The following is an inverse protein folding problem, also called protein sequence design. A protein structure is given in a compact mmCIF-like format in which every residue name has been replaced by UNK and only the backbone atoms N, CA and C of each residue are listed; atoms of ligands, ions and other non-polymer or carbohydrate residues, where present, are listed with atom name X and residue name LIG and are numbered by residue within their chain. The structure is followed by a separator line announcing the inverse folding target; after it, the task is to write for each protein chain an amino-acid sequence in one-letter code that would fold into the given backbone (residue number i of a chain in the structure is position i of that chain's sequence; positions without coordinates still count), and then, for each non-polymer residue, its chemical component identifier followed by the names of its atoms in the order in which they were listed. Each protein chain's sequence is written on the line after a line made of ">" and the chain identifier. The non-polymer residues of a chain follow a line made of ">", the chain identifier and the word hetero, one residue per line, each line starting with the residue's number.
data_IF_544417434303
#
_entry.id   IF_544417434303
#
_cell.length_a   1.000
_cell.length_b   1.000
_cell.length_c   1.000
_cell.angle_alpha   90.00
_cell.angle_beta   90.00
_cell.angle_gamma   90.00
#
_symmetry.space_group_name_H-M   'P 1'
#
loop_
_entity.id
_entity.type
_entity.pdbx_description
1 polymer ?
#
# COMPACT_ATOMS: atom_id res chain seq x y z
N UNK A 1 16.02 -7.36 -6.20
CA UNK A 1 14.58 -6.94 -5.89
C UNK A 1 14.41 -8.06 -4.86
N UNK A 2 14.24 -7.59 -3.47
CA UNK A 2 13.85 -8.37 -2.32
C UNK A 2 12.24 -8.36 -1.73
N UNK A 3 11.75 -7.36 -1.92
CA UNK A 3 10.34 -7.38 -1.55
C UNK A 3 9.44 -8.22 -2.75
N UNK A 4 8.24 -8.54 -1.98
CA UNK A 4 7.22 -9.43 -2.95
C UNK A 4 6.07 -8.73 -2.95
N UNK A 5 5.49 -8.04 -3.78
CA UNK A 5 4.15 -7.63 -3.40
C UNK A 5 3.07 -8.36 -4.48
N UNK A 6 2.04 -8.38 -3.56
CA UNK A 6 0.94 -9.19 -4.17
C UNK A 6 -0.72 -7.86 -3.85
N UNK A 7 -0.97 -8.03 -5.10
CA UNK A 7 -1.70 -7.00 -5.32
C UNK A 7 -3.32 -8.27 -5.37
N UNK A 8 -4.20 -7.99 -4.33
CA UNK A 8 -5.48 -8.90 -4.12
C UNK A 8 -6.68 -8.71 -5.00
N UNK A 9 -7.08 -9.27 -5.62
CA UNK A 9 -8.67 -8.76 -6.43
C UNK A 9 -9.21 -9.99 -6.15
N UNK A 10 -10.68 -9.09 -6.95
CA UNK A 10 -11.93 -10.43 -6.60
C UNK A 10 -12.04 -10.96 -8.20
N UNK A 11 -11.70 -11.01 -9.13
CA UNK A 11 -11.75 -11.45 -10.51
C UNK A 11 -13.77 -12.09 -10.46
N UNK A 12 -13.95 -13.20 -9.85
CA UNK A 12 -15.60 -13.30 -9.83
C UNK A 12 -16.81 -12.43 -9.99
N UNK A 13 -16.42 -11.41 -9.00
CA UNK A 13 -17.07 -10.14 -8.66
C UNK A 13 -17.15 -9.05 -9.84
N UNK A 14 -15.56 -8.81 -10.46
CA UNK A 14 -15.50 -7.80 -11.95
C UNK A 14 -15.96 -8.65 -12.52
N UNK A 15 -16.18 -9.79 -13.21
CA UNK A 15 -17.53 -10.22 -14.29
C UNK A 15 -18.20 -9.71 -13.94
N UNK A 16 -19.14 -10.38 -12.56
CA UNK A 16 -20.58 -9.92 -12.94
C UNK A 16 -20.65 -8.34 -13.01
N UNK A 17 -19.91 -7.70 -12.77
CA UNK A 17 -20.04 -6.25 -12.08
C UNK A 17 -20.02 -5.53 -13.59
N UNK A 18 -19.07 -6.28 -14.59
CA UNK A 18 -18.76 -5.67 -15.95
C UNK A 18 -20.07 -6.05 -16.70
N UNK A 19 -20.77 -7.23 -16.63
CA UNK A 19 -22.32 -7.02 -17.04
C UNK A 19 -23.41 -6.43 -16.80
N UNK A 20 -23.22 -6.50 -15.72
CA UNK A 20 -23.98 -5.18 -15.18
C UNK A 20 -24.15 -3.61 -15.37
N UNK A 21 -22.98 -3.64 -15.97
CA UNK A 21 -22.78 -1.79 -16.83
C UNK A 21 -22.19 -1.04 -15.56
N UNK A 22 -22.22 -1.59 -14.60
CA UNK A 22 -21.62 -0.69 -13.53
C UNK A 22 -20.03 -0.28 -13.31
N UNK A 23 -19.43 -0.72 -14.22
CA UNK A 23 -17.78 -0.93 -14.50
C UNK A 23 -17.55 0.72 -14.55
N UNK A 24 -17.54 1.41 -13.91
CA UNK A 24 -16.82 3.08 -13.44
C UNK A 24 -15.27 2.84 -13.47
N UNK A 25 -14.62 4.09 -13.92
CA UNK A 25 -13.51 4.49 -13.46
C UNK A 25 -12.95 5.09 -11.98
N UNK A 26 -14.26 5.73 -11.74
CA UNK A 26 -14.35 6.21 -10.46
C UNK A 26 -14.45 4.65 -9.06
N UNK A 27 -14.50 3.40 -9.43
CA UNK A 27 -14.38 2.30 -8.52
C UNK A 27 -12.97 1.65 -8.80
N UNK A 28 -11.80 1.90 -9.79
CA UNK A 28 -10.93 1.33 -10.20
C UNK A 28 -10.03 2.33 -9.67
N UNK A 29 -10.40 3.47 -9.55
CA UNK A 29 -9.06 4.39 -9.39
C UNK A 29 -7.89 4.58 -8.23
N UNK A 30 -8.57 4.02 -7.45
CA UNK A 30 -7.03 3.64 -6.54
C UNK A 30 -6.32 2.43 -6.86
N UNK A 31 -7.02 1.27 -7.30
CA UNK A 31 -6.41 0.06 -7.60
C UNK A 31 -5.22 0.90 -9.45
N UNK A 32 -5.88 1.40 -10.06
CA UNK A 32 -5.13 1.82 -11.36
C UNK A 32 -3.82 2.68 -10.80
N UNK A 33 -4.07 3.68 -10.08
CA UNK A 33 -3.24 3.83 -10.11
C UNK A 33 -2.20 3.67 -9.05
N UNK A 34 -2.43 2.47 -7.94
CA UNK A 34 -1.59 1.53 -7.01
C UNK A 34 -0.23 0.57 -8.13
N UNK A 35 -1.40 0.14 -9.55
CA UNK A 35 -0.75 -0.59 -10.56
C UNK A 35 0.35 0.15 -11.33
N UNK A 36 0.12 1.77 -11.75
CA UNK A 36 0.47 2.27 -12.62
C UNK A 36 1.96 2.82 -11.67
N UNK A 37 1.52 2.85 -10.52
CA UNK A 37 2.87 3.34 -9.45
C UNK A 37 3.83 2.02 -9.34
N UNK A 38 3.42 1.02 -9.41
CA UNK A 38 3.81 -0.51 -8.86
C UNK A 38 4.88 -0.54 -10.62
N UNK A 39 4.08 -0.35 -11.49
CA UNK A 39 4.96 -0.61 -12.70
C UNK A 39 5.97 0.05 -12.98
N UNK A 40 6.09 0.86 -12.27
CA UNK A 40 7.55 1.77 -12.10
C UNK A 40 8.77 1.46 -11.00
N UNK A 41 8.03 0.50 -10.48
CA UNK A 41 9.47 0.11 -9.35
C UNK A 41 9.72 -0.92 -9.43
N UNK A 42 11.10 -1.15 -8.40
CA UNK A 42 11.69 -2.12 -8.46
C UNK A 42 11.63 -3.08 -7.66
N UNK A 43 10.18 -3.54 -7.75
CA UNK A 43 9.63 -4.51 -6.73
C UNK A 43 9.01 -5.75 -7.69
N UNK A 44 8.77 -7.16 -7.25
CA UNK A 44 8.62 -8.19 -7.40
C UNK A 44 6.84 -8.50 -7.51
N UNK A 45 5.70 -7.88 -7.97
CA UNK A 45 4.55 -7.67 -8.05
C UNK A 45 3.89 -9.20 -9.15
N UNK A 46 3.11 -9.63 -7.74
CA UNK A 46 1.98 -10.80 -8.54
C UNK A 46 0.44 -10.30 -8.26
N UNK A 47 -0.37 -10.77 -9.00
CA UNK A 47 -1.49 -10.46 -8.57
C UNK A 47 -2.38 -11.79 -8.42
N UNK A 48 -2.62 -11.58 -6.94
CA UNK A 48 -3.26 -12.63 -6.36
C UNK A 48 -5.16 -12.97 -6.17
N UNK A 49 -5.68 -14.10 -5.58
CA UNK A 49 -7.27 -13.82 -5.84
C UNK A 49 -7.49 -14.44 -4.31
N UNK A 50 -8.53 -14.41 -3.92
CA UNK A 50 -8.77 -15.36 -2.59
C UNK A 50 -8.80 -16.31 -2.20
N UNK A 51 -8.33 -16.88 -3.47
CA UNK A 51 -8.68 -18.40 -3.30
C UNK A 51 -7.07 -19.02 -3.50
N UNK A 52 -6.03 -18.10 -3.78
CA UNK A 52 -4.53 -18.18 -3.64
C UNK A 52 -3.95 -17.92 -2.66
N UNK A 53 -4.85 -17.34 -1.59
CA UNK A 53 -4.80 -16.97 0.10
C UNK A 53 -4.88 -17.89 0.63
N UNK A 54 -6.64 -18.83 0.81
CA UNK A 54 -6.56 -19.32 1.01
C UNK A 54 -5.57 -21.07 1.01
N UNK A 55 -5.26 -21.00 -0.52
CA UNK A 55 -4.30 -22.05 -0.82
C UNK A 55 -2.99 -21.63 -0.58
N UNK A 56 -2.56 -21.01 0.21
CA UNK A 56 -1.10 -20.57 0.93
C UNK A 56 0.03 -20.10 0.00
N UNK A 57 -0.91 -19.22 -0.96
CA UNK A 57 0.03 -18.27 -1.95
C UNK A 57 1.21 -17.25 -0.68
N UNK A 58 0.76 -16.75 0.48
CA UNK A 58 1.53 -15.84 1.23
C UNK A 58 2.50 -15.69 1.63
N UNK A 59 3.00 -17.08 1.92
CA UNK A 59 4.12 -17.88 2.25
C UNK A 59 5.34 -17.50 1.18
N UNK A 60 5.07 -16.83 0.02
CA UNK A 60 6.51 -16.17 -1.33
C UNK A 60 5.89 -14.81 -1.50
N UNK A 61 4.98 -14.06 -0.48
CA UNK A 61 4.92 -12.89 0.03
C UNK A 61 4.91 -11.82 0.89
N UNK A 62 5.67 -10.26 1.10
CA UNK A 62 5.83 -9.97 2.00
C UNK A 62 4.98 -8.66 2.41
N UNK A 63 4.35 -8.29 1.29
CA UNK A 63 3.22 -7.44 0.81
C UNK A 63 2.28 -7.38 0.07
N UNK A 64 0.96 -7.54 0.94
CA UNK A 64 -0.30 -7.80 0.48
C UNK A 64 -1.45 -5.90 0.22
N UNK A 65 -1.43 -5.87 -1.11
CA UNK A 65 -2.28 -4.33 -1.16
C UNK A 65 -3.65 -4.78 -1.68
N UNK A 66 -4.28 -4.27 -0.86
CA UNK A 66 -5.96 -4.30 -1.20
C UNK A 66 -6.73 -3.01 -1.49
N UNK A 67 -6.84 -2.90 -2.90
CA UNK A 67 -7.07 -1.47 -2.90
C UNK A 67 -8.36 -1.24 -3.79
N UNK A 68 -9.47 -0.46 -3.56
CA UNK A 68 -10.79 -0.03 -3.95
C UNK A 68 -11.95 0.56 -3.53
N UNK A 69 -13.15 0.37 -4.02
CA UNK A 69 -14.57 0.92 -2.93
C UNK A 69 -15.10 -0.10 -2.70
N UNK A 70 -15.37 -0.51 -1.42
CA UNK A 70 -17.14 -0.72 -0.99
C UNK A 70 -17.36 -1.40 -1.83
N UNK A 71 -17.82 -2.89 -1.71
CA UNK A 71 -18.91 -3.39 -2.64
C UNK A 71 -18.07 -3.78 -4.33
N UNK A 72 -17.20 -3.07 -4.27
CA UNK A 72 -16.47 -3.83 -5.69
C UNK A 72 -15.24 -4.78 -5.58
N UNK A 73 -15.04 -5.08 -6.95
CA UNK A 73 -14.57 -6.26 -7.35
C UNK A 73 -13.17 -6.25 -7.26
N UNK A 74 -12.81 -4.87 -6.66
CA UNK A 74 -11.41 -4.28 -6.76
C UNK A 74 -10.95 -4.54 -5.00
N UNK A 75 -11.80 -4.30 -4.39
CA UNK A 75 -11.66 -4.43 -2.81
C UNK A 75 -12.05 -5.63 -2.73
N UNK A 76 -12.45 -6.09 -2.87
CA UNK A 76 -13.57 -7.90 -2.88
C UNK A 76 -14.88 -8.50 -2.43
N UNK A 77 -15.25 -6.81 -1.91
CA UNK A 77 -16.72 -7.11 -1.60
C UNK A 77 -17.22 -8.27 -0.67
N UNK A 78 -17.99 -8.94 -1.06
CA UNK A 78 -18.61 -10.24 -0.30
C UNK A 78 -17.52 -11.21 0.18
N UNK A 79 -16.30 -11.02 -0.35
CA UNK A 79 -15.23 -12.14 -0.42
C UNK A 79 -14.97 -11.80 1.06
N UNK A 80 -14.82 -11.08 1.46
CA UNK A 80 -14.70 -10.16 3.15
C UNK A 80 -15.83 -10.99 3.92
N UNK A 81 -16.80 -11.38 3.62
CA UNK A 81 -16.98 -12.48 4.34
C UNK A 81 -16.81 -13.84 4.95
N UNK A 82 -15.76 -13.90 4.14
CA UNK A 82 -15.21 -15.38 4.70
C UNK A 82 -14.44 -15.34 5.64
N UNK A 83 -14.87 -16.03 6.76
CA UNK A 83 -13.46 -16.51 8.00
C UNK A 83 -12.08 -16.67 8.21
N UNK A 84 -12.54 -17.90 6.49
CA UNK A 84 -11.35 -18.58 6.48
C UNK A 84 -10.16 -17.76 5.73
N UNK A 85 -10.58 -16.18 4.94
CA UNK A 85 -9.36 -15.75 4.15
C UNK A 85 -8.91 -14.71 5.49
N UNK A 86 -10.21 -13.96 5.82
CA UNK A 86 -9.67 -13.09 7.43
C UNK A 86 -8.63 -13.42 7.83
N UNK A 87 -8.66 -15.09 8.83
CA UNK A 87 -7.98 -15.57 9.74
C UNK A 87 -6.82 -15.56 9.06
N UNK A 88 -6.63 -16.10 7.29
CA UNK A 88 -5.54 -16.85 7.05
C UNK A 88 -4.71 -15.22 6.82
N UNK A 89 -5.10 -14.32 6.41
CA UNK A 89 -4.49 -12.92 6.51
C UNK A 89 -3.83 -11.88 7.80
N UNK A 90 -4.77 -12.02 8.79
CA UNK A 90 -4.72 -11.94 9.93
C UNK A 90 -3.19 -12.26 10.59
N UNK A 91 -3.35 -13.75 10.53
CA UNK A 91 -2.08 -14.60 11.19
C UNK A 91 -1.18 -14.61 10.16
N UNK A 92 -1.11 -14.71 8.90
CA UNK A 92 -0.24 -14.16 8.23
C UNK A 92 0.59 -12.65 8.99
N UNK A 93 -0.02 -11.71 8.80
CA UNK A 93 0.50 -10.50 9.08
C UNK A 93 1.03 -10.47 10.81
N UNK A 94 0.41 -11.35 11.44
CA UNK A 94 0.63 -11.56 13.20
C UNK A 94 2.08 -12.21 12.70
N UNK A 95 2.28 -13.14 11.88
CA UNK A 95 3.89 -13.66 11.73
C UNK A 95 4.93 -12.54 11.09
N UNK A 96 4.60 -11.30 10.64
CA UNK A 96 5.52 -10.80 9.91
C UNK A 96 5.07 -9.75 8.44
N UNK A 97 4.22 -10.40 7.60
CA UNK A 97 3.37 -10.17 6.57
C UNK A 97 2.93 -8.34 7.08
N UNK A 98 3.02 -7.78 5.98
CA UNK A 98 2.50 -6.55 5.39
C UNK A 98 0.80 -6.42 5.00
N UNK A 99 0.04 -5.92 5.42
CA UNK A 99 -1.14 -5.52 5.01
C UNK A 99 -1.19 -4.08 4.48
N UNK A 100 -1.17 -3.63 3.20
CA UNK A 100 -1.79 -2.22 3.12
C UNK A 100 -3.06 -1.93 2.26
N UNK A 101 -3.65 -1.54 3.43
CA UNK A 101 -5.59 -1.23 2.70
C UNK A 101 -5.38 0.69 2.18
N UNK A 102 -5.89 0.89 0.85
CA UNK A 102 -6.05 2.06 0.18
C UNK A 102 -7.79 2.11 0.20
N UNK A 103 -8.33 3.39 0.45
CA UNK A 103 -9.52 3.80 0.49
C UNK A 103 -10.42 2.82 1.00
N UNK A 104 -11.35 1.71 0.98
CA UNK A 104 -12.27 1.00 1.92
C UNK A 104 -11.99 -0.44 1.48
N UNK A 105 -10.45 -0.64 2.21
CA UNK A 105 -10.08 -1.94 1.95
C UNK A 105 -10.79 -3.00 3.11
N UNK A 106 -10.76 -4.37 2.68
CA UNK A 106 -12.13 -5.45 3.15
C UNK A 106 -13.40 -5.09 3.21
N UNK A 107 -13.82 -3.77 2.92
CA UNK A 107 -15.22 -3.61 3.63
C UNK A 107 -16.26 -4.17 3.22
N UNK A 108 -16.86 -4.56 4.58
CA UNK A 108 -18.24 -5.35 3.50
C UNK A 108 -19.23 -4.94 5.17
N UNK A 109 -20.38 -5.13 4.67
CA UNK A 109 -21.42 -4.65 5.94
C UNK A 109 -22.22 -6.15 7.01
N UNK A 110 -22.41 -5.97 7.92
CA UNK A 110 -22.85 -6.52 8.59
C UNK A 110 -22.13 -7.03 9.73
N UNK A 111 -21.01 -7.01 10.28
CA UNK A 111 -19.70 -7.25 10.99
C UNK A 111 -19.69 -6.10 11.94
N UNK A 112 -19.37 -6.02 13.13
CA UNK A 112 -18.85 -5.43 14.54
C UNK A 112 -17.64 -3.95 13.23
N UNK A 113 -16.79 -4.59 12.95
CA UNK A 113 -16.25 -3.59 12.00
C UNK A 113 -16.34 -3.61 10.23
N UNK A 114 -16.13 -2.06 9.78
CA UNK A 114 -16.29 -2.50 8.05
C UNK A 114 -15.51 -2.96 7.51
N UNK A 115 -14.13 -2.22 7.56
CA UNK A 115 -12.90 -3.09 7.35
C UNK A 115 -12.65 -4.23 7.91
N UNK A 116 -13.09 -5.23 7.47
CA UNK A 116 -12.42 -6.98 8.10
C UNK A 116 -11.27 -7.01 8.17
N UNK A 117 -10.42 -5.87 8.27
CA UNK A 117 -9.13 -5.69 8.28
C UNK A 117 -8.41 -4.65 9.36
N UNK A 118 -9.70 -3.93 9.94
CA UNK A 118 -9.60 -2.99 10.80
C UNK A 118 -8.50 -2.87 11.77
N UNK A 119 -8.92 -4.41 12.45
CA UNK A 119 -8.08 -4.62 13.32
C UNK A 119 -6.29 -4.62 13.46
N UNK A 120 -5.84 -4.77 12.05
CA UNK A 120 -4.67 -5.36 11.53
C UNK A 120 -4.41 -3.87 11.06
N UNK A 121 -5.57 -2.76 10.58
CA UNK A 121 -4.43 -1.45 10.15
C UNK A 121 -4.85 -0.21 11.15
N UNK A 122 -5.58 -0.97 12.21
CA UNK A 122 -5.73 0.41 13.50
C UNK A 122 -6.60 1.09 12.98
N UNK A 123 -7.34 1.10 11.83
CA UNK A 123 -8.38 2.23 11.47
C UNK A 123 -9.65 1.63 10.81
N UNK A 124 -10.92 2.50 11.32
CA UNK A 124 -12.30 1.31 10.14
C UNK A 124 -12.46 2.68 9.82
N UNK A 125 -13.93 2.66 9.19
CA UNK A 125 -14.68 3.59 8.58
C UNK A 125 -15.99 3.47 9.53
N UNK A 126 -16.60 5.12 10.10
CA UNK A 126 -17.97 4.80 10.68
C UNK A 126 -19.02 5.23 9.25
N UNK A 127 -19.63 4.40 9.68
CA UNK A 127 -20.95 4.37 8.47
C UNK A 127 -22.11 4.91 8.58
N UNK A 128 -21.91 5.28 10.06
CA UNK A 128 -23.90 5.82 10.53
C UNK A 128 -24.54 4.59 10.98
N UNK A 129 -24.18 3.57 11.05
CA UNK A 129 -24.82 2.48 11.49
C UNK A 129 -24.40 2.27 13.19
N UNK A 130 -22.86 2.55 13.07
CA UNK A 130 -22.13 2.17 14.06
C UNK A 130 -21.67 3.30 15.42
N UNK A 131 -21.57 2.58 16.59
CA UNK A 131 -21.12 3.60 17.45
C UNK A 131 -20.02 3.58 17.18
N UNK A 132 -19.33 4.69 17.03
CA UNK A 132 -17.70 4.73 17.00
C UNK A 132 -17.11 5.31 18.82
N UNK A 133 -16.72 3.99 19.38
CA UNK A 133 -16.18 4.15 20.34
C UNK A 133 -15.20 4.66 20.40
N UNK A 134 -14.73 5.94 20.96
CA UNK A 134 -13.39 6.73 20.43
C UNK A 134 -12.72 7.61 19.07
N UNK A 135 -13.61 8.76 19.02
CA UNK A 135 -12.72 9.60 17.85
C UNK A 135 -11.07 9.91 18.96
N UNK A 136 -9.89 9.12 18.46
CA UNK A 136 -8.98 9.10 19.59
C UNK A 136 -8.23 10.38 18.92
N UNK A 137 -8.12 11.37 19.57
CA UNK A 137 -7.01 12.34 19.86
C UNK A 137 -5.80 11.55 19.18
N UNK A 138 -5.18 11.92 18.16
CA UNK A 138 -3.42 11.38 17.86
C UNK A 138 -3.02 12.65 17.41
N UNK A 139 -1.76 12.58 17.41
CA UNK A 139 -0.53 13.36 16.85
C UNK A 139 -0.03 12.88 15.62
N UNK A 140 0.34 13.69 14.70
CA UNK A 140 0.96 13.10 13.45
C UNK A 140 2.78 13.42 13.34
N UNK A 141 3.54 11.88 13.27
CA UNK A 141 4.40 12.09 13.25
C UNK A 141 4.68 10.84 12.42
N UNK A 142 5.84 11.36 11.74
CA UNK A 142 6.77 10.22 10.33
C UNK A 142 8.24 9.94 11.46
N UNK A 143 8.14 9.57 11.84
CA UNK A 143 9.76 9.22 12.66
C UNK A 143 11.03 8.53 11.72
N UNK A 144 10.00 7.87 10.90
CA UNK A 144 11.10 6.58 9.73
C UNK A 144 10.88 7.72 8.52
N UNK A 145 10.38 8.72 8.18
CA UNK A 145 10.47 9.35 7.01
C UNK A 145 9.74 8.75 5.99
N UNK A 146 8.69 7.85 5.85
CA UNK A 146 7.87 7.20 5.37
C UNK A 146 7.31 8.05 4.02
N UNK A 147 6.93 8.76 4.59
CA UNK A 147 5.82 10.40 3.46
C UNK A 147 7.33 11.52 3.14
N UNK A 148 7.45 11.77 1.50
CA UNK A 148 8.03 12.52 0.91
C UNK A 148 7.41 13.44 1.15
N UNK A 149 8.21 14.63 1.18
CA UNK A 149 7.91 16.00 1.18
C UNK A 149 7.02 16.33 -0.31
N UNK A 150 5.76 16.71 -0.15
CA UNK A 150 5.19 16.78 -1.57
C UNK A 150 4.07 15.66 -1.57
N UNK A 151 3.97 14.70 -1.23
CA UNK A 151 3.13 13.34 -1.45
C UNK A 151 2.08 13.28 -0.19
N UNK A 152 0.74 13.20 -0.88
CA UNK A 152 -0.21 13.50 0.04
C UNK A 152 -1.61 12.53 -1.10
N UNK A 153 -2.21 12.40 -0.46
CA UNK A 153 -3.46 11.52 -0.48
C UNK A 153 -4.94 12.31 -0.25
N UNK A 154 -6.05 12.00 -0.82
CA UNK A 154 -7.19 12.62 -0.47
C UNK A 154 -8.23 12.02 0.77
N UNK A 155 -8.53 13.08 1.88
CA UNK A 155 -9.45 12.87 2.40
C UNK A 155 -10.48 11.84 2.69
N UNK A 156 -10.57 11.59 3.40
CA UNK A 156 -12.04 10.50 3.36
C UNK A 156 -12.26 10.58 4.85
N UNK A 157 -13.75 10.78 4.57
CA UNK A 157 -14.69 11.00 6.05
C UNK A 157 -15.10 9.66 6.86
N UNK A 158 -15.49 9.81 7.94
CA UNK A 158 -15.60 8.59 8.82
C UNK A 158 -14.69 7.71 9.08
N UNK A 159 -13.60 8.25 9.15
CA UNK A 159 -12.37 7.31 9.08
C UNK A 159 -12.00 7.80 10.76
N UNK A 160 -11.74 6.42 11.67
CA UNK A 160 -11.08 6.59 13.38
C UNK A 160 -10.19 5.20 13.26
N UNK A 161 -9.87 5.60 14.43
CA UNK A 161 -8.73 4.72 14.70
C UNK A 161 -9.44 3.57 15.77
N UNK A 162 -9.27 2.61 15.79
CA UNK A 162 -9.85 1.54 16.56
C UNK A 162 -9.41 1.42 18.12
N UNK A 163 -8.12 1.64 18.40
CA UNK A 163 -7.78 1.53 19.81
C UNK A 163 -6.54 2.68 19.90
N UNK A 164 -6.54 3.43 18.90
CA UNK A 164 -5.37 4.70 19.39
C UNK A 164 -3.64 4.01 19.64
N UNK A 165 -3.56 2.89 18.78
CA UNK A 165 -2.19 2.56 18.64
C UNK A 165 -1.68 2.79 17.55
N UNK A 166 -2.51 2.16 16.32
CA UNK A 166 -1.91 3.65 15.14
C UNK A 166 -1.21 4.95 14.73
N UNK A 167 0.07 4.32 14.45
CA UNK A 167 0.53 5.84 14.64
C UNK A 167 0.37 6.13 13.04
N UNK A 168 -0.59 7.71 13.15
CA UNK A 168 -0.68 8.74 11.71
C UNK A 168 0.40 9.25 11.46
N UNK A 169 0.67 8.82 10.14
CA UNK A 169 1.77 9.45 9.18
C UNK A 169 2.07 10.37 8.92
N UNK A 170 0.19 10.88 8.64
CA UNK A 170 -0.30 12.19 7.50
C UNK A 170 -1.99 12.17 7.93
N UNK A 171 -2.18 13.39 8.09
CA UNK A 171 -3.58 13.95 8.51
C UNK A 171 -3.61 15.06 7.87
N UNK A 172 -5.02 15.56 7.68
CA UNK A 172 -5.43 16.80 7.51
C UNK A 172 -7.09 16.98 8.43
N UNK A 173 -6.77 18.40 8.81
CA UNK A 173 -8.17 18.86 9.08
C UNK A 173 -8.27 18.21 10.46
N UNK A 174 -7.89 16.82 11.39
CA UNK A 174 -8.04 15.80 12.51
C UNK A 174 -8.24 14.67 11.65
N UNK A 175 -8.43 14.84 10.77
CA UNK A 175 -8.26 13.03 9.82
C UNK A 175 -7.42 12.52 9.33
N UNK A 176 -6.64 11.09 9.78
CA UNK A 176 -6.07 10.15 9.53
C UNK A 176 -6.32 9.87 8.38
N UNK A 177 -4.98 10.30 7.23
CA UNK A 177 -4.56 10.16 5.94
C UNK A 177 -3.96 8.87 5.66
N UNK A 178 -2.93 8.35 6.27
CA UNK A 178 -2.18 7.28 6.04
C UNK A 178 -1.83 6.96 7.59
N UNK A 179 -1.75 5.54 8.21
CA UNK A 179 -1.59 4.86 9.25
C UNK A 179 -0.73 3.66 9.05
N UNK A 180 -0.14 3.54 10.15
CA UNK A 180 0.99 2.54 10.44
C UNK A 180 0.44 1.66 11.46
N UNK A 181 0.07 0.39 11.55
CA UNK A 181 0.17 0.01 12.88
C UNK A 181 0.82 -1.15 12.97
N UNK A 182 1.77 -1.26 14.12
CA UNK A 182 1.94 -2.72 14.63
C UNK A 182 0.86 -4.07 14.81
N UNK A 183 1.15 -4.78 14.11
CA UNK A 183 0.01 -6.12 14.63
C UNK A 183 1.19 -7.24 14.51
N UNK A 184 1.60 -8.22 15.97
CA UNK A 184 2.49 -8.88 16.15
C UNK A 184 3.80 -8.39 15.76
N UNK A 185 4.50 -9.15 14.45
CA UNK A 185 5.39 -9.04 13.98
C UNK A 185 5.63 -8.35 13.13
N UNK A 186 4.28 -7.89 12.47
CA UNK A 186 4.15 -7.34 10.76
C UNK A 186 3.42 -6.25 11.15
N UNK A 187 2.17 -5.40 10.00
CA UNK A 187 2.30 -4.17 9.89
C UNK A 187 0.95 -4.13 8.96
N UNK A 188 0.66 -3.64 9.83
CA UNK A 188 -0.86 -3.00 8.88
C UNK A 188 -1.00 -1.49 8.14
N UNK A 189 -1.02 -1.06 7.33
CA UNK A 189 -0.92 0.41 6.57
C UNK A 189 -1.78 0.44 5.81
N UNK A 190 -2.60 2.04 6.11
CA UNK A 190 -3.77 2.23 5.91
C UNK A 190 -3.53 3.76 4.74
N UNK A 191 -3.92 4.06 3.74
CA UNK A 191 -3.85 5.13 2.29
C UNK A 191 -5.29 5.48 2.54
N UNK A 192 -5.74 7.02 2.67
CA UNK A 192 -7.35 6.98 2.77
C UNK A 192 -7.50 6.98 0.92
N UNK A 193 -6.52 7.39 0.44
CA UNK A 193 -6.58 6.94 -1.12
C UNK A 193 -5.16 7.05 -2.09
N UNK A 194 -5.21 7.07 -3.24
CA UNK A 194 -4.05 6.80 -4.12
C UNK A 194 -4.19 7.26 -5.66
N UNK A 195 -3.46 8.40 -6.03
CA UNK A 195 -2.97 8.74 -7.28
C UNK A 195 -1.76 9.08 -7.55
N UNK A 196 -1.66 8.41 -8.46
CA UNK A 196 -0.39 8.14 -9.24
C UNK A 196 0.30 9.10 -9.20
N UNK A 197 1.29 10.05 -8.76
CA UNK A 197 2.85 11.00 -9.11
C UNK A 197 3.92 11.02 -8.85
N UNK A 198 5.17 11.56 -9.05
CA UNK A 198 6.48 11.56 -8.62
C UNK A 198 6.64 10.71 -6.84
N UNK A 199 5.85 11.73 -6.37
CA UNK A 199 6.15 11.66 -4.88
C UNK A 199 4.93 10.66 -4.23
N UNK A 200 3.81 10.39 -4.45
CA UNK A 200 3.43 9.21 -4.00
C UNK A 200 3.87 8.23 -4.65
N UNK A 201 4.46 7.75 -5.76
CA UNK A 201 4.97 7.15 -6.04
C UNK A 201 6.18 6.57 -5.16
N UNK A 202 7.10 7.65 -4.85
CA UNK A 202 8.25 7.57 -4.07
C UNK A 202 7.52 6.87 -2.53
N UNK A 203 6.70 7.50 -2.31
CA UNK A 203 5.87 7.32 -0.81
C UNK A 203 5.37 5.78 -0.75
N UNK A 204 4.76 5.48 -1.79
CA UNK A 204 4.38 4.02 -1.49
C UNK A 204 5.45 3.33 -2.07
N UNK A 205 6.80 3.33 -2.99
CA UNK A 205 8.09 2.53 -2.72
C UNK A 205 8.25 2.41 -1.08
N UNK A 206 8.51 3.74 -0.57
CA UNK A 206 8.89 3.25 0.53
C UNK A 206 8.61 2.63 1.48
N UNK A 207 7.35 2.83 1.54
CA UNK A 207 6.34 1.99 2.28
C UNK A 207 6.64 0.80 2.23
N UNK A 208 6.68 0.78 0.93
CA UNK A 208 6.71 -1.14 0.62
C UNK A 208 8.21 -1.51 1.23
N UNK A 209 9.33 -0.86 1.04
CA UNK A 209 10.77 -1.29 1.46
C UNK A 209 10.91 -1.64 3.05
N UNK A 210 9.98 -0.48 3.68
CA UNK A 210 9.75 -0.27 4.97
C UNK A 210 9.15 -1.83 5.58
N UNK A 211 8.16 -2.54 5.00
CA UNK A 211 7.30 -3.15 5.02
C UNK A 211 8.31 -4.71 5.19
N UNK A 212 8.94 -4.60 4.18
CA UNK A 212 10.42 -5.82 3.73
C UNK A 212 10.76 -5.62 4.87
N UNK A 213 11.38 -4.93 6.02
CA UNK A 213 12.52 -4.88 6.43
C UNK A 213 13.32 -3.92 5.36
N UNK A 214 13.52 -3.19 4.76
CA UNK A 214 14.54 -3.00 3.72
C UNK A 214 15.04 -1.32 4.37
N UNK A 215 14.25 -0.83 5.11
CA UNK A 215 14.50 0.91 5.57
C UNK A 215 13.87 1.64 4.18
N UNK A 216 13.81 2.78 4.58
CA UNK A 216 14.04 4.28 3.98
C UNK A 216 15.01 4.64 3.50
N UNK A 217 15.98 4.50 4.03
CA UNK A 217 17.45 5.03 3.41
C UNK A 217 18.50 4.06 3.34
N UNK A 218 18.07 2.58 2.59
CA UNK A 218 18.70 1.37 2.30
C UNK A 218 19.66 1.54 0.86
N UNK A 219 20.26 1.32 0.57
CA UNK A 219 21.29 0.93 -0.09
C UNK A 219 20.24 0.37 -1.46
N UNK A 220 21.02 1.12 -2.42
CA UNK A 220 20.06 1.06 -4.35
C UNK A 220 18.69 1.51 -3.89
N UNK A 221 18.47 3.10 -3.74
CA UNK A 221 17.72 3.63 -3.69
C UNK A 221 17.97 5.31 -4.36
N UNK A 222 17.90 6.04 -5.00
CA UNK A 222 17.64 7.19 -5.69
C UNK A 222 17.85 8.29 -5.16
N UNK A 223 18.32 9.48 -4.91
CA UNK A 223 18.04 10.31 -4.17
C UNK A 223 16.89 11.40 -5.15
N UNK A 224 16.99 11.21 -6.09
CA UNK A 224 16.55 12.35 -6.89
C UNK A 224 14.84 11.29 -7.57
N UNK A 225 13.68 11.72 -7.16
CA UNK A 225 12.64 11.72 -8.02
C UNK A 225 12.40 11.33 -9.18
N UNK A 226 13.10 11.87 -10.22
CA UNK A 226 12.80 12.50 -11.42
C UNK A 226 13.35 10.58 -11.55
N UNK A 227 14.02 9.95 -10.93
CA UNK A 227 15.13 8.70 -11.58
C UNK A 227 14.70 7.60 -10.23
N UNK A 228 14.78 6.45 -11.20
CA UNK A 228 14.92 5.18 -10.82
C UNK A 228 15.54 4.25 -10.53
N UNK A 229 16.11 3.45 -9.74
CA UNK A 229 17.59 2.19 -9.73
C UNK A 229 16.88 1.12 -9.25
N UNK A 230 17.73 -0.52 -10.20
CA UNK A 230 17.26 -1.21 -10.11
C UNK A 230 18.75 -2.35 -9.60
N UNK A 231 19.06 -3.15 -8.78
CA UNK A 231 20.08 -3.45 -8.54
C UNK A 231 19.91 -4.97 -8.59
N UNK A 232 20.76 -5.64 -9.78
CA UNK A 232 20.70 -7.20 -9.77
C UNK A 232 21.99 -7.52 -9.48
N UNK A 233 22.15 -8.41 -8.22
CA UNK A 233 22.65 -8.80 -7.47
C UNK A 233 23.69 -10.00 -8.16
N UNK A 234 23.04 -11.09 -8.63
CA UNK A 234 23.97 -12.11 -9.38
C UNK A 234 24.58 -11.42 -10.87
N UNK A 235 24.35 -10.76 -11.29
CA UNK A 235 25.57 -9.93 -12.02
C UNK A 235 26.05 -8.24 -11.77
N UNK A 236 25.74 -8.21 -10.57
CA UNK A 236 26.56 -6.87 -9.89
C UNK A 236 25.99 -5.47 -10.78
N UNK A 237 24.88 -5.77 -11.40
CA UNK A 237 24.61 -4.73 -12.12
C UNK A 237 23.87 -4.03 -11.28
N UNK A 238 23.44 -2.52 -11.38
CA UNK A 238 23.21 -1.41 -10.83
C UNK A 238 22.79 -0.95 -12.24
N UNK A 239 20.82 -0.94 -12.74
CA UNK A 239 20.45 -0.03 -13.86
C UNK A 239 19.59 1.08 -12.74
N UNK A 240 20.26 2.29 -13.56
CA UNK A 240 19.68 3.71 -13.33
C UNK A 240 18.90 4.30 -14.50
N UNK A 241 17.46 4.81 -14.43
CA UNK A 241 16.64 5.32 -15.81
C UNK A 241 16.63 6.79 -15.20
N UNK A 242 16.45 7.48 -16.01
CA UNK A 242 15.36 8.88 -15.82
C UNK A 242 14.69 9.03 -16.77
N UNK A 243 13.19 8.99 -16.06
CA UNK A 243 12.18 9.55 -16.38
C UNK A 243 11.64 10.73 -16.56
N UNK A 244 12.43 11.51 -16.92
CA UNK A 244 12.05 12.77 -16.81
C UNK A 244 12.44 13.18 -18.71
N UNK A 245 12.06 14.43 -18.88
CA UNK A 245 12.14 15.01 -20.53
C UNK A 245 13.93 15.97 -19.90
N UNK A 246 13.80 16.30 -18.82
CA UNK A 246 15.47 16.84 -18.67
C UNK A 246 16.26 15.90 -18.12
N UNK A 247 17.88 16.47 -18.24
CA UNK A 247 18.91 15.59 -17.43
C UNK A 247 18.78 16.00 -16.03
N UNK A 248 19.35 14.93 -15.68
CA UNK A 248 18.90 14.43 -13.86
C UNK A 248 20.62 13.76 -13.59
N UNK A 249 20.60 14.23 -12.36
CA UNK A 249 21.59 13.56 -11.53
C UNK A 249 20.71 13.26 -9.85
N UNK A 250 21.50 11.76 -9.85
CA UNK A 250 21.08 11.39 -8.57
C UNK A 250 22.25 10.28 -8.12
N UNK A 251 21.86 10.47 -6.33
CA UNK A 251 22.93 9.76 -5.57
C UNK A 251 22.17 8.43 -4.64
N UNK A 252 23.12 7.39 -5.49
CA UNK A 252 22.83 6.24 -4.69
C UNK A 252 23.76 5.21 -4.12
N UNK A 253 23.19 5.33 -2.74
CA UNK A 253 23.84 4.51 -1.70
C UNK A 253 24.13 3.15 -2.36
N UNK A 254 25.55 2.36 -2.39
CA UNK A 254 25.84 1.17 -2.58
C UNK A 254 26.30 0.80 -1.31
N UNK A 255 26.38 -0.92 -0.99
CA UNK A 255 27.63 -1.34 -0.24
C UNK A 255 28.98 -0.86 -0.27
N UNK A 256 29.76 -0.89 -1.74
CA UNK A 256 30.76 -0.30 -2.21
C UNK A 256 31.23 1.38 -1.94
N UNK A 257 29.68 2.19 -1.48
CA UNK A 257 29.90 3.70 -1.13
C UNK A 257 28.84 4.69 -2.23
N UNK A 258 28.92 5.73 -2.23
CA UNK A 258 27.84 6.17 -2.97
C UNK A 258 28.02 6.23 -4.47
N UNK A 259 27.60 5.96 -5.33
CA UNK A 259 27.52 6.25 -6.63
C UNK A 259 26.62 7.45 -7.47
N UNK A 260 27.05 8.45 -7.53
CA UNK A 260 26.61 9.17 -8.29
C UNK A 260 26.58 9.50 -9.90
N UNK A 261 25.58 9.67 -10.68
CA UNK A 261 25.42 9.49 -11.90
C UNK A 261 24.74 10.62 -12.35
N UNK A 262 25.05 11.16 -13.91
CA UNK A 262 24.64 11.79 -14.12
C UNK A 262 23.78 11.03 -15.97
N UNK A 263 22.27 11.26 -15.82
CA UNK A 263 21.39 10.33 -16.98
C UNK A 263 20.86 11.06 -18.25
N UNK A 264 21.45 10.93 -18.96
CA UNK A 264 20.35 12.26 -20.48
C UNK A 264 18.70 11.88 -20.29
N UNK A 265 18.01 12.60 -20.49
CA UNK A 265 16.33 12.85 -20.82
C UNK A 265 16.36 11.27 -21.40
N UNK A 266 14.88 10.28 -20.24
CA UNK A 266 14.50 9.27 -20.98
C UNK A 266 15.08 8.03 -21.29
N UNK A 267 16.72 7.88 -20.54
CA UNK A 267 17.55 7.29 -20.62
C UNK A 267 17.51 6.15 -19.95
#
# INVERSE_FOLDING_TARGET
>A
IKTRVAVLHYWGSLRSWTLSGHFHETYMHDLIHINEALSGLPVDVKFISFEDVKNGILKDVDVVINAGRAGSAWSGGDAWKDEELVTALTKWVHEGGCFIGVNEPSAVEGYDTYFRMAHVLGIDEDTGARVCHGRWIFETADPEHLIPEGAGVEAKENRYLTDGKAQVLLADGGKPLITLNHFGKGLGIYLSSFQVNLWNTRMLYQLIRYAGGEGTSGSYMTDNLYTECAYYPESKKLVVINNSDTEQTTTIPTEAGACTVTIAPYD
#
